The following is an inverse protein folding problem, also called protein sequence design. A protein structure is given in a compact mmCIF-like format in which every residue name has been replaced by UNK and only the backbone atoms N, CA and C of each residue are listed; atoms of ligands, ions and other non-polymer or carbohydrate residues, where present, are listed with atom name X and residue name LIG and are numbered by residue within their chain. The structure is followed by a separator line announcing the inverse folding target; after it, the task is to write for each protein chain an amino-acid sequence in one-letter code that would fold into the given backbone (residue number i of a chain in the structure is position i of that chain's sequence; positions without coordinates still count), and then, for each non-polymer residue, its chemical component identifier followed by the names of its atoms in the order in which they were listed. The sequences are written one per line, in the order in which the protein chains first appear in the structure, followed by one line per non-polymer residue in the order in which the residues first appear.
data_IF_278098459801
#
_entry.id   IF_278098459801
#
_cell.length_a   1.000
_cell.length_b   1.000
_cell.length_c   1.000
_cell.angle_alpha   90.00
_cell.angle_beta   90.00
_cell.angle_gamma   90.00
#
_symmetry.space_group_name_H-M   'P 1'
#
loop_
_entity.id
_entity.type
_entity.pdbx_description
1 polymer ?
#
# COMPACT_ATOMS: atom_id res chain seq x y z
N UNK A 1 0.02 -11.67 21.08
CA UNK A 1 -0.93 -11.33 19.46
C UNK A 1 -1.59 -13.21 19.34
N UNK A 2 -2.99 -12.73 18.95
CA UNK A 2 -3.63 -13.89 19.00
C UNK A 2 -2.63 -15.08 17.45
N UNK A 3 -3.60 -16.16 17.56
CA UNK A 3 -3.17 -16.78 16.16
C UNK A 3 -3.39 -16.72 14.90
N UNK A 4 -4.80 -15.67 14.80
CA UNK A 4 -4.63 -15.04 13.65
C UNK A 4 -4.50 -14.11 13.09
N UNK A 5 -4.01 -13.40 14.18
CA UNK A 5 -3.01 -12.11 13.46
C UNK A 5 -1.91 -12.18 13.47
N UNK A 6 -1.02 -13.56 14.02
CA UNK A 6 0.40 -14.30 13.41
C UNK A 6 -0.24 -14.61 11.95
N UNK A 7 -0.95 -15.17 11.43
CA UNK A 7 -1.29 -15.89 10.41
C UNK A 7 -1.31 -14.71 9.42
N UNK A 8 -2.29 -13.72 9.63
CA UNK A 8 -2.65 -12.77 8.91
C UNK A 8 -0.81 -12.45 8.68
N UNK A 9 -0.40 -11.70 8.93
CA UNK A 9 1.06 -11.18 9.32
C UNK A 9 2.03 -11.76 8.52
N UNK A 10 1.80 -13.58 8.43
CA UNK A 10 3.01 -13.92 7.85
C UNK A 10 2.08 -14.04 6.43
N UNK A 11 1.05 -14.24 6.49
CA UNK A 11 0.52 -14.28 4.69
C UNK A 11 1.11 -12.58 4.14
N UNK A 12 1.11 -11.65 4.85
CA UNK A 12 1.48 -10.31 4.75
C UNK A 12 2.66 -10.68 4.10
N UNK A 13 3.78 -10.84 4.91
CA UNK A 13 5.38 -11.10 4.68
C UNK A 13 5.38 -11.50 3.34
N UNK A 14 4.85 -13.04 2.97
CA UNK A 14 5.09 -13.73 2.37
C UNK A 14 4.41 -13.04 0.90
N UNK A 15 3.22 -12.03 0.70
CA UNK A 15 3.50 -11.02 -0.21
C UNK A 15 3.84 -9.91 -0.63
N UNK A 16 4.55 -9.42 0.17
CA UNK A 16 5.37 -8.70 0.43
C UNK A 16 7.21 -9.15 -0.10
N UNK A 17 7.26 -10.57 0.17
CA UNK A 17 8.55 -10.63 -0.52
C UNK A 17 8.36 -11.38 -1.69
N UNK A 18 7.04 -11.90 -2.30
CA UNK A 18 7.00 -11.98 -3.86
C UNK A 18 7.42 -10.52 -4.22
N UNK A 19 6.35 -9.28 -4.48
CA UNK A 19 6.55 -8.21 -4.49
C UNK A 19 8.40 -7.63 -4.90
N UNK A 20 8.50 -7.67 -3.56
CA UNK A 20 10.17 -7.65 -3.96
C UNK A 20 11.05 -8.82 -4.48
N UNK A 21 11.03 -9.61 -4.43
CA UNK A 21 11.51 -10.37 -5.88
C UNK A 21 11.14 -9.65 -7.48
N UNK A 22 9.76 -9.94 -7.37
CA UNK A 22 9.61 -9.29 -8.46
C UNK A 22 10.48 -7.37 -9.16
N UNK A 23 10.21 -6.69 -7.98
CA UNK A 23 10.96 -5.40 -8.33
C UNK A 23 12.54 -5.44 -8.47
N UNK A 24 13.10 -6.46 -7.61
CA UNK A 24 14.67 -6.70 -7.28
C UNK A 24 15.70 -7.61 -7.47
N UNK A 25 14.49 -8.42 -8.27
CA UNK A 25 15.37 -9.44 -8.52
C UNK A 25 16.53 -9.23 -9.99
N UNK A 26 17.30 -10.24 -10.18
CA UNK A 26 18.53 -9.93 -10.84
C UNK A 26 18.00 -9.45 -12.28
N UNK A 27 17.17 -10.03 -12.72
CA UNK A 27 16.87 -9.46 -14.04
C UNK A 27 15.58 -8.70 -14.30
N UNK A 28 15.14 -8.27 -12.96
CA UNK A 28 14.32 -6.84 -13.08
C UNK A 28 14.31 -5.37 -14.13
N UNK A 29 13.10 -5.56 -14.53
CA UNK A 29 13.44 -4.35 -15.57
C UNK A 29 12.32 -3.07 -14.73
N UNK A 30 12.19 -1.80 -15.99
CA UNK A 30 11.33 -1.14 -15.39
C UNK A 30 9.97 -1.30 -15.39
N UNK A 31 9.70 -2.27 -16.01
CA UNK A 31 8.40 -2.70 -16.41
C UNK A 31 7.93 -3.58 -14.71
N UNK A 32 8.77 -4.24 -14.52
CA UNK A 32 8.70 -5.10 -13.43
C UNK A 32 8.21 -4.05 -12.13
N UNK A 33 9.21 -3.06 -12.10
CA UNK A 33 8.62 -2.25 -11.22
C UNK A 33 7.83 -1.44 -11.42
N UNK A 34 7.86 -1.10 -12.65
CA UNK A 34 6.19 -0.24 -12.68
C UNK A 34 4.61 -0.98 -12.06
N UNK A 35 5.21 -2.45 -12.52
CA UNK A 35 4.19 -3.62 -12.05
C UNK A 35 3.71 -3.57 -10.57
N UNK A 36 5.01 -3.38 -9.68
CA UNK A 36 4.77 -3.56 -8.84
C UNK A 36 4.64 -2.24 -8.01
N UNK A 37 5.26 -1.19 -8.49
CA UNK A 37 4.76 0.20 -7.85
C UNK A 37 2.83 0.08 -8.25
N UNK A 38 2.42 -0.39 -9.13
CA UNK A 38 0.89 -0.23 -9.42
C UNK A 38 0.08 -1.34 -8.11
N UNK A 39 0.94 -1.99 -8.23
CA UNK A 39 0.23 -3.44 -6.93
C UNK A 39 0.32 -2.42 -5.50
N UNK A 40 1.27 -1.78 -5.25
CA UNK A 40 1.41 -0.86 -4.05
C UNK A 40 0.69 -0.06 -4.09
N UNK A 41 0.38 1.06 -5.08
CA UNK A 41 -0.76 1.79 -5.43
C UNK A 41 -1.54 2.22 -6.69
N UNK A 42 -2.27 1.75 -6.58
CA UNK A 42 -3.40 1.74 -8.22
C UNK A 42 -4.26 2.99 -8.00
N UNK A 43 -4.51 4.37 -8.40
CA UNK A 43 -5.71 5.12 -8.06
C UNK A 43 -6.37 5.29 -8.83
N UNK A 44 -6.81 4.28 -9.60
CA UNK A 44 -7.57 3.44 -10.32
C UNK A 44 -8.65 2.73 -9.82
N UNK A 45 -7.63 1.72 -8.80
CA UNK A 45 -8.26 0.50 -8.15
C UNK A 45 -8.04 0.52 -6.70
N UNK A 46 -8.06 1.62 -6.12
CA UNK A 46 -7.03 1.77 -4.60
C UNK A 46 -7.47 0.71 -3.60
N UNK A 47 -8.90 0.25 -3.34
CA UNK A 47 -9.26 -1.18 -2.87
C UNK A 47 -8.35 -1.96 -3.45
N UNK A 48 -8.22 -2.08 -4.58
CA UNK A 48 -7.89 -3.98 -4.82
C UNK A 48 -6.20 -3.26 -4.33
N UNK A 49 -5.49 -1.84 -4.40
CA UNK A 49 -3.99 -2.08 -3.94
C UNK A 49 -3.69 -2.55 -2.63
N UNK A 50 -2.29 -2.17 -2.47
CA UNK A 50 -1.73 -2.73 -0.65
C UNK A 50 -2.17 -1.69 0.27
N UNK A 51 -1.33 -0.30 -0.56
CA UNK A 51 -2.11 0.63 0.30
C UNK A 51 -3.48 1.15 0.58
N UNK A 52 -3.95 0.83 -0.53
CA UNK A 52 -6.10 1.37 -0.36
C UNK A 52 -6.41 0.28 0.94
N UNK A 53 -5.71 -0.97 0.24
CA UNK A 53 -6.28 -2.13 2.16
C UNK A 53 -6.01 -1.79 3.42
N UNK A 54 -4.41 -1.26 3.27
CA UNK A 54 -4.54 -0.96 4.58
C UNK A 54 -4.68 0.65 4.93
N UNK A 55 -4.73 1.69 3.94
CA UNK A 55 -5.65 3.06 4.41
C UNK A 55 -7.10 2.41 5.23
N UNK A 56 -7.82 1.80 4.38
CA UNK A 56 -9.23 1.14 4.39
C UNK A 56 -9.37 0.22 5.78
N UNK A 57 -8.55 -0.28 6.19
CA UNK A 57 -8.87 -0.97 7.34
C UNK A 57 -7.86 0.15 8.70
N UNK A 58 -7.44 1.22 8.35
CA UNK A 58 -6.80 2.11 9.77
C UNK A 58 -7.96 2.68 9.65
N UNK A 59 -9.01 3.41 8.12
CA UNK A 59 -9.98 4.30 8.53
C UNK A 59 -10.79 3.64 9.45
N UNK A 60 -11.31 2.07 9.29
CA UNK A 60 -12.74 1.10 10.01
C UNK A 60 -12.15 1.31 11.35
N UNK A 61 -10.92 0.77 11.71
CA UNK A 61 -10.05 1.11 12.74
C UNK A 61 -10.34 2.32 13.47
N UNK A 62 -9.86 3.51 13.29
CA UNK A 62 -9.95 4.90 13.31
C UNK A 62 -11.80 5.14 13.94
N UNK A 63 -12.82 5.14 12.94
CA UNK A 63 -14.10 4.81 13.06
C UNK A 63 -14.46 4.21 14.61
N UNK A 64 -13.89 2.69 14.93
CA UNK A 64 -14.30 1.81 15.89
C UNK A 64 -13.76 2.47 17.31
N UNK A 65 -12.66 3.06 17.02
CA UNK A 65 -11.70 3.64 18.40
C UNK A 65 -12.31 4.82 18.69
N UNK A 66 -13.17 5.83 17.38
CA UNK A 66 -14.14 6.59 17.95
C UNK A 66 -14.84 6.59 18.81
N UNK A 67 -16.08 5.85 18.05
CA UNK A 67 -16.62 4.40 18.69
C UNK A 67 -16.58 4.56 20.45
N UNK A 68 -15.88 3.98 20.83
CA UNK A 68 -15.41 3.29 21.94
C UNK A 68 -15.04 4.70 22.96
N UNK A 69 -14.50 5.70 22.23
CA UNK A 69 -14.00 7.24 23.02
C UNK A 69 -12.91 7.24 22.82
N UNK A 70 -11.97 6.86 22.13
CA UNK A 70 -10.35 6.71 22.10
C UNK A 70 -10.39 7.60 21.04
N UNK A 71 -10.55 9.19 20.73
CA UNK A 71 -10.58 9.95 20.47
C UNK A 71 -9.72 10.40 20.05
N UNK A 72 -8.79 10.90 20.36
CA UNK A 72 -6.79 11.16 20.10
C UNK A 72 -6.40 9.94 18.99
N UNK A 73 -6.60 8.63 19.84
CA UNK A 73 -5.61 7.43 19.21
C UNK A 73 -6.94 7.18 17.88
N UNK A 74 -8.01 7.13 17.56
CA UNK A 74 -8.89 7.50 16.00
C UNK A 74 -8.51 8.84 15.28
N UNK A 75 -8.38 10.03 15.76
CA UNK A 75 -7.34 10.85 14.48
C UNK A 75 -6.84 10.31 14.06
N UNK A 76 -5.32 9.72 15.38
CA UNK A 76 -3.99 9.62 14.55
C UNK A 76 -3.74 8.35 13.66
N UNK A 77 -5.06 7.49 13.96
CA UNK A 77 -5.22 6.05 12.90
C UNK A 77 -5.56 6.93 11.69
N UNK A 78 -6.66 7.66 11.08
CA UNK A 78 -7.12 8.22 10.28
C UNK A 78 -5.86 9.31 9.84
N UNK A 79 -5.26 10.05 10.01
CA UNK A 79 -4.29 10.55 10.16
C UNK A 79 -3.41 9.89 9.31
N UNK A 80 -2.97 8.70 9.79
CA UNK A 80 -2.03 7.90 9.09
C UNK A 80 -2.76 7.19 8.10
N UNK A 81 -3.95 6.70 7.97
CA UNK A 81 -4.60 6.43 6.52
C UNK A 81 -4.17 7.35 5.80
N UNK A 82 -4.88 8.40 5.46
CA UNK A 82 -4.47 9.54 4.92
C UNK A 82 -3.57 9.84 4.01
N UNK A 83 -2.25 10.16 5.11
CA UNK A 83 -0.72 9.55 4.50
C UNK A 83 -0.53 8.69 4.26
N UNK A 84 -0.74 7.18 4.45
CA UNK A 84 -0.74 6.42 3.11
C UNK A 84 -1.18 6.36 1.81
N UNK A 85 -2.32 6.50 1.57
CA UNK A 85 -3.34 7.01 0.23
C UNK A 85 -2.73 8.16 -0.22
N UNK A 86 -3.18 9.38 0.68
CA UNK A 86 -2.35 10.43 -0.62
C UNK A 86 -1.01 10.65 -0.65
N UNK A 87 -0.60 10.96 0.75
CA UNK A 87 1.01 11.31 0.30
C UNK A 87 2.13 10.54 0.23
N UNK A 88 1.84 8.93 0.28
CA UNK A 88 2.84 7.98 -0.16
C UNK A 88 2.16 7.38 -1.18
N UNK A 89 0.84 6.86 -1.87
CA UNK A 89 0.04 6.68 -3.36
C UNK A 89 0.30 7.85 -4.17
N UNK A 90 0.98 8.98 -3.94
CA UNK A 90 0.74 9.23 -5.23
C UNK A 90 1.65 10.25 -5.46
N UNK A 91 2.86 9.48 -4.75
CA UNK A 91 4.47 9.49 -4.79
C UNK A 91 4.50 8.34 -6.31
N UNK A 92 3.77 7.27 -5.36
CA UNK A 92 3.77 5.78 -6.22
C UNK A 92 3.68 5.80 -7.21
N UNK A 93 2.45 6.65 -7.73
CA UNK A 93 1.65 6.81 -9.02
C UNK A 93 2.52 7.85 -9.60
N UNK A 94 3.43 9.05 -9.44
CA UNK A 94 4.35 9.41 -10.28
C UNK A 94 5.28 8.83 -10.26
N UNK A 95 5.73 8.31 -9.21
CA UNK A 95 6.90 7.09 -9.92
C UNK A 95 6.89 6.08 -11.19
N UNK A 96 5.66 5.31 -11.29
CA UNK A 96 5.16 4.34 -12.05
C UNK A 96 5.02 5.52 -13.55
N UNK A 97 4.37 6.57 -13.40
CA UNK A 97 4.33 6.99 -14.48
C UNK A 97 5.26 7.89 -15.33
N UNK A 98 6.63 8.05 -14.12
CA UNK A 98 8.09 8.17 -14.84
C UNK A 98 8.68 6.90 -15.58
N UNK A 99 8.65 5.68 -14.88
CA UNK A 99 8.95 4.78 -15.67
C UNK A 99 8.25 4.31 -16.74
N UNK A 100 6.97 4.30 -16.51
CA UNK A 100 5.63 3.82 -17.58
C UNK A 100 6.22 4.58 -19.31
N UNK A 101 6.23 5.92 -18.53
CA UNK A 101 6.65 7.64 -19.96
C UNK A 101 7.91 7.35 -20.58
N UNK A 102 9.21 6.70 -20.09
CA UNK A 102 10.78 6.40 -20.61
C UNK A 102 10.25 5.70 -21.56
N UNK A 103 9.55 4.60 -21.28
CA UNK A 103 9.40 3.65 -22.88
C UNK A 103 9.15 3.71 -23.64
N UNK A 104 8.00 5.14 -24.12
CA UNK A 104 7.30 5.35 -24.82
C UNK A 104 8.40 6.74 -25.62
N UNK A 105 9.23 6.71 -25.45
CA UNK A 105 10.58 7.26 -26.01
C UNK A 105 11.61 6.42 -26.59
N UNK A 106 12.12 5.36 -25.94
CA UNK A 106 12.84 4.33 -26.79
C UNK A 106 12.19 3.10 -27.75
#
# INVERSE_FOLDING_TARGET
MSADTAAAVAAIRLGLQTLRHTALGDTADHEDQAHVLQALYDDRHREGSVLGMVSDMLTDLGLTLGDQGAEDAAEAVDEAAAYVQDSAGLRLERARTVLTGQRNRT
#
